data_IF_962962324047
#
_entry.id   IF_962962324047
#
_cell.length_a   1.000
_cell.length_b   1.000
_cell.length_c   1.000
_cell.angle_alpha   90.00
_cell.angle_beta   90.00
_cell.angle_gamma   90.00
#
_symmetry.space_group_name_H-M   'P 1'
#
loop_
_entity.id
_entity.type
_entity.pdbx_description
1 polymer ?
#
# COMPACT_ATOMS: atom_id res chain seq x y z
N UNK A 1 -11.14 2.84 0.94
CA UNK A 1 -9.81 3.07 0.46
C UNK A 1 -8.55 4.02 1.44
N UNK A 2 -9.48 5.22 2.24
CA UNK A 2 -8.83 5.33 3.10
C UNK A 2 -8.01 4.77 4.17
N UNK A 3 -8.45 3.70 4.41
CA UNK A 3 -6.96 2.78 5.23
C UNK A 3 -5.99 2.41 4.47
N UNK A 4 -6.10 1.93 3.28
CA UNK A 4 -5.02 1.22 2.56
C UNK A 4 -4.00 2.61 2.36
N UNK A 5 -4.06 4.20 2.25
CA UNK A 5 -3.61 5.23 1.94
C UNK A 5 -2.63 5.28 3.30
N UNK A 6 -2.98 5.09 4.68
CA UNK A 6 -1.98 4.80 5.41
C UNK A 6 -0.80 3.82 5.18
N UNK A 7 -0.56 2.46 4.33
CA UNK A 7 0.48 2.10 4.18
C UNK A 7 0.63 2.62 2.87
N UNK A 8 0.82 3.10 1.88
CA UNK A 8 1.90 4.14 0.87
C UNK A 8 2.43 5.31 1.48
N UNK A 9 3.57 5.33 1.24
CA UNK A 9 4.36 6.75 1.12
C UNK A 9 3.68 7.84 0.57
N UNK A 10 4.06 9.22 0.67
CA UNK A 10 3.21 10.22 0.00
C UNK A 10 3.57 10.24 -1.14
N UNK A 11 5.16 9.60 -1.67
CA UNK A 11 5.29 8.78 -3.32
C UNK A 11 4.51 8.21 -3.74
N UNK A 12 3.76 7.57 -3.07
CA UNK A 12 2.61 6.76 -3.46
C UNK A 12 3.48 4.95 -3.62
N UNK A 13 4.40 5.27 -2.97
CA UNK A 13 5.15 3.50 -2.89
C UNK A 13 4.59 2.73 -1.61
N UNK A 14 4.69 1.31 -1.66
CA UNK A 14 3.88 0.91 -0.51
C UNK A 14 5.02 0.76 0.80
N UNK A 15 4.47 1.24 2.02
CA UNK A 15 5.71 1.12 3.16
C UNK A 15 6.12 -0.51 3.41
N UNK A 16 7.34 -0.76 4.01
CA UNK A 16 8.04 -1.84 4.42
C UNK A 16 7.28 -1.90 5.23
N UNK A 17 7.44 -3.58 5.59
CA UNK A 17 6.68 -4.41 6.72
C UNK A 17 7.24 -3.83 8.35
N UNK A 18 8.81 -3.53 8.12
CA UNK A 18 9.28 -3.01 9.75
C UNK A 18 8.73 -1.74 9.29
N UNK A 19 8.14 -0.58 8.83
CA UNK A 19 7.41 0.55 9.26
C UNK A 19 6.52 -0.12 9.74
N UNK A 20 5.79 -0.30 9.05
CA UNK A 20 4.13 -0.68 9.36
C UNK A 20 4.05 -1.58 10.60
N UNK A 21 4.92 -2.71 11.17
CA UNK A 21 4.43 -3.46 12.07
C UNK A 21 3.86 -4.81 11.86
N UNK A 22 3.84 -5.13 10.83
CA UNK A 22 2.76 -6.23 10.17
C UNK A 22 3.71 -7.26 10.06
N UNK A 23 3.16 -8.73 10.09
CA UNK A 23 4.08 -9.76 9.95
C UNK A 23 4.17 -10.13 8.15
N UNK A 24 4.86 -11.27 8.09
CA UNK A 24 4.80 -10.76 6.29
C UNK A 24 3.76 -11.37 5.33
N UNK A 25 2.98 -12.16 6.18
CA UNK A 25 1.59 -12.81 5.53
C UNK A 25 0.69 -11.62 5.52
N UNK A 26 0.47 -10.90 6.25
CA UNK A 26 -0.40 -9.91 6.21
C UNK A 26 0.31 -8.51 5.27
N UNK A 27 1.66 -8.13 5.34
CA UNK A 27 2.36 -7.55 4.57
C UNK A 27 2.16 -8.42 2.84
N UNK A 28 2.05 -9.74 2.32
CA UNK A 28 1.57 -10.01 1.27
C UNK A 28 0.24 -9.60 0.98
N UNK A 29 -0.67 -10.04 1.71
CA UNK A 29 -2.10 -9.59 1.12
C UNK A 29 -2.39 -7.83 1.96
N UNK A 30 -1.60 -7.19 2.35
CA UNK A 30 -1.49 -5.97 2.16
C UNK A 30 -1.22 -5.79 0.70
N UNK A 31 0.07 -5.56 0.21
CA UNK A 31 0.57 -5.32 -1.26
C UNK A 31 -0.24 -5.88 -2.29
N UNK A 32 -1.04 -6.87 -1.99
CA UNK A 32 -2.14 -7.35 -3.34
C UNK A 32 -3.35 -6.37 -3.25
N UNK A 33 -3.73 -5.73 -2.15
CA UNK A 33 -4.98 -5.16 -2.44
C UNK A 33 -4.38 -3.62 -2.37
N UNK A 34 -3.54 -3.29 -1.83
CA UNK A 34 -2.90 -2.14 -2.38
C UNK A 34 -2.93 -1.99 -4.25
N UNK A 35 -2.11 -2.86 -4.66
CA UNK A 35 -1.94 -3.38 -6.19
C UNK A 35 -3.29 -3.22 -7.00
N UNK A 36 -4.41 -4.20 -6.64
CA UNK A 36 -5.77 -4.11 -6.79
C UNK A 36 -5.98 -2.55 -6.89
N UNK A 37 -6.33 -1.77 -5.59
CA UNK A 37 -6.52 -0.50 -5.41
C UNK A 37 -6.02 0.60 -6.88
N UNK A 38 -4.44 0.48 -6.78
CA UNK A 38 -4.21 1.09 -8.30
C UNK A 38 -4.74 0.62 -9.32
N UNK A 39 -5.02 -0.52 -9.67
CA UNK A 39 -5.67 -0.65 -11.11
C UNK A 39 -6.84 -0.23 -11.42
N UNK A 40 -7.38 -0.23 -9.80
CA UNK A 40 -8.56 0.26 -10.06
C UNK A 40 -8.67 2.21 -10.01
N UNK A 41 -7.78 3.19 -10.26
CA UNK A 41 -7.40 3.87 -9.76
C UNK A 41 -7.59 4.24 -8.53
N UNK A 42 -8.12 3.98 -7.63
CA UNK A 42 -8.38 4.49 -5.42
C UNK A 42 -7.11 4.50 -5.10
N UNK A 43 -5.76 4.08 -5.91
CA UNK A 43 -4.39 5.06 -4.90
C UNK A 43 -3.57 4.84 -6.54
N UNK A 44 -2.95 5.95 -6.15
CA UNK A 44 -1.61 6.39 -7.47
C UNK A 44 -0.47 5.05 -6.73
N UNK A 45 0.27 5.37 -8.23
CA UNK A 45 1.60 4.08 -8.82
C UNK A 45 2.69 4.97 -8.15
N UNK A 46 2.72 6.53 -8.36
CA UNK A 46 3.41 7.28 -8.06
C UNK A 46 2.81 8.61 -8.43
N UNK A 47 3.78 9.53 -6.88
CA UNK A 47 3.09 10.80 -7.15
C UNK A 47 4.39 11.55 -7.21
N UNK A 48 4.11 12.34 -8.22
CA UNK A 48 5.51 13.15 -8.37
C UNK A 48 5.38 14.25 -7.85
#
# INVERSE_FOLDING_TARGET
>A
VKLLQRYISEKGKIVPSRITAVNLKNQRKLAQAIKRARMLALLPFEVK
#
